data_IF_359575037250
#
_entry.id   IF_359575037250
#
_cell.length_a   1.000
_cell.length_b   1.000
_cell.length_c   1.000
_cell.angle_alpha   90.00
_cell.angle_beta   90.00
_cell.angle_gamma   90.00
#
_symmetry.space_group_name_H-M   'P 1'
#
loop_
_entity.id
_entity.type
_entity.pdbx_description
1 polymer ?
#
# COMPACT_ATOMS: atom_id res chain seq x y z
N UNK A 1 26.38 40.56 -48.96
CA UNK A 1 25.69 39.21 -48.10
C UNK A 1 26.18 38.13 -47.63
N UNK A 2 26.18 37.78 -46.31
CA UNK A 2 25.42 36.93 -45.50
C UNK A 2 25.95 35.30 -45.96
N UNK A 3 26.57 34.72 -44.79
CA UNK A 3 25.88 34.38 -43.77
C UNK A 3 26.87 33.80 -42.88
N UNK A 4 26.48 34.06 -40.92
CA UNK A 4 27.08 33.17 -40.18
C UNK A 4 26.07 32.25 -40.08
N UNK A 5 26.48 31.30 -40.31
CA UNK A 5 26.16 30.15 -39.20
C UNK A 5 26.90 29.80 -37.98
N UNK A 6 26.59 29.87 -36.79
CA UNK A 6 26.96 29.42 -35.99
C UNK A 6 25.80 28.05 -35.62
N UNK A 7 27.10 26.85 -35.85
CA UNK A 7 26.04 25.62 -35.54
C UNK A 7 25.90 25.13 -34.12
N UNK A 8 24.90 25.56 -33.40
CA UNK A 8 24.51 25.40 -32.32
C UNK A 8 24.35 24.00 -31.89
N UNK A 9 25.10 23.05 -31.31
CA UNK A 9 24.82 22.02 -30.98
C UNK A 9 24.11 21.50 -29.56
N UNK A 10 22.75 21.57 -29.96
CA UNK A 10 21.95 21.22 -29.08
C UNK A 10 22.40 19.54 -28.43
N UNK A 11 22.98 19.71 -26.83
CA UNK A 11 23.31 18.84 -26.71
C UNK A 11 21.54 18.07 -25.77
N UNK A 12 20.55 17.72 -26.51
CA UNK A 12 19.61 16.80 -25.27
C UNK A 12 20.07 15.86 -24.91
N UNK A 13 20.53 16.03 -23.87
CA UNK A 13 21.02 15.14 -22.46
C UNK A 13 19.66 14.88 -22.27
N UNK A 14 18.19 14.04 -22.83
CA UNK A 14 17.47 13.31 -22.54
C UNK A 14 17.81 12.63 -20.70
N UNK A 15 17.76 13.39 -19.90
CA UNK A 15 17.72 12.66 -18.84
C UNK A 15 16.17 11.57 -18.66
N UNK A 16 16.71 10.62 -18.58
CA UNK A 16 15.88 9.57 -18.74
C UNK A 16 15.35 9.67 -17.32
N UNK A 17 13.86 10.07 -16.84
CA UNK A 17 13.78 10.02 -15.89
C UNK A 17 14.03 8.87 -15.03
N UNK A 18 14.45 9.45 -13.97
CA UNK A 18 14.51 8.25 -12.93
C UNK A 18 13.64 7.06 -12.74
N UNK A 19 13.84 5.92 -12.85
CA UNK A 19 13.32 4.61 -13.09
C UNK A 19 12.31 4.76 -11.42
N UNK A 20 11.04 5.23 -12.24
CA UNK A 20 9.83 4.81 -11.23
C UNK A 20 9.55 3.96 -11.64
N UNK A 21 10.38 2.69 -11.47
CA UNK A 21 9.93 1.13 -11.65
C UNK A 21 11.05 0.29 -10.89
N UNK A 22 11.37 1.18 -9.43
CA UNK A 22 12.00 0.21 -8.30
C UNK A 22 11.37 0.44 -7.52
N UNK A 23 10.44 -1.17 -7.00
CA UNK A 23 9.87 -1.26 -6.03
C UNK A 23 8.16 -1.53 -6.24
N UNK A 24 7.98 -1.90 -7.13
CA UNK A 24 6.38 -2.94 -6.99
C UNK A 24 6.54 -4.29 -7.18
N UNK A 25 7.44 -5.23 -7.34
CA UNK A 25 7.77 -6.10 -7.27
C UNK A 25 8.62 -7.32 -6.19
N UNK A 26 8.43 -6.34 -5.03
CA UNK A 26 8.21 -7.06 -3.83
C UNK A 26 7.17 -7.88 -3.31
N UNK A 27 6.36 -9.18 -3.81
CA UNK A 27 5.32 -9.76 -3.64
C UNK A 27 4.06 -9.71 -3.19
N UNK A 28 3.46 -9.07 -4.75
CA UNK A 28 2.38 -9.24 -5.40
C UNK A 28 1.80 -10.89 -5.38
N UNK A 29 2.52 -11.37 -4.89
CA UNK A 29 2.52 -13.06 -4.89
C UNK A 29 1.25 -13.57 -3.84
N UNK A 30 -0.15 -13.80 -4.43
CA UNK A 30 -1.22 -14.16 -3.94
C UNK A 30 -0.86 -15.20 -3.55
N UNK A 31 -0.58 -15.96 -2.22
CA UNK A 31 0.29 -17.48 -1.89
C UNK A 31 -1.40 -17.72 -1.28
N UNK A 32 -2.31 -18.58 -2.24
CA UNK A 32 -3.38 -18.98 -2.02
C UNK A 32 -3.07 -20.05 -0.83
N UNK A 33 -2.27 -20.02 0.14
CA UNK A 33 -1.92 -21.08 1.08
C UNK A 33 -0.62 -20.43 1.95
N UNK A 34 0.02 -19.52 1.90
CA UNK A 34 0.70 -18.45 2.89
C UNK A 34 -0.63 -17.69 3.88
N UNK A 35 0.18 -18.45 5.11
CA UNK A 35 -0.29 -17.67 6.44
C UNK A 35 -0.08 -16.47 6.05
N UNK A 36 -1.55 -15.46 6.48
CA UNK A 36 -1.15 -14.10 6.22
C UNK A 36 -0.57 -13.93 7.70
N UNK A 37 0.45 -12.53 7.82
CA UNK A 37 1.29 -12.21 8.13
C UNK A 37 0.80 -10.85 9.06
N UNK A 38 -0.10 -10.08 9.22
CA UNK A 38 -0.83 -8.97 9.78
C UNK A 38 -1.58 -9.50 10.86
N UNK A 39 -0.67 -9.13 12.31
CA UNK A 39 -0.63 -9.52 13.43
C UNK A 39 -2.24 -8.87 14.09
N UNK A 40 -2.92 -9.08 14.90
CA UNK A 40 -4.43 -8.83 15.79
C UNK A 40 -4.18 -7.20 16.07
N UNK A 41 -4.98 -6.16 16.12
CA UNK A 41 -4.89 -4.79 15.91
C UNK A 41 -4.40 -4.21 15.29
N UNK A 42 -3.32 -4.61 14.51
CA UNK A 42 -2.28 -4.17 13.33
C UNK A 42 -3.03 -3.57 12.28
N UNK A 43 -2.51 -2.71 11.50
CA UNK A 43 -2.80 -1.33 10.61
C UNK A 43 -3.17 -2.97 8.95
N UNK A 44 -3.43 -3.03 8.47
CA UNK A 44 -4.10 -4.05 7.34
C UNK A 44 -4.51 -3.41 6.27
N UNK A 45 -5.06 -2.24 6.34
CA UNK A 45 -5.57 -0.94 4.85
C UNK A 45 -5.41 0.22 5.46
N UNK A 46 -6.01 1.09 4.56
CA UNK A 46 -6.34 2.90 4.67
C UNK A 46 -4.50 3.02 4.26
N UNK A 47 -4.77 4.72 4.77
CA UNK A 47 -3.49 5.47 4.57
C UNK A 47 -1.93 5.29 4.56
N UNK A 48 -1.53 5.43 3.83
CA UNK A 48 -0.08 4.69 4.14
C UNK A 48 0.69 3.40 4.05
N UNK A 49 -0.85 2.30 3.84
CA UNK A 49 -0.39 1.16 3.69
C UNK A 49 -0.40 0.85 1.71
N UNK A 50 0.86 -0.23 2.14
CA UNK A 50 0.78 -1.03 0.55
C UNK A 50 0.83 -2.21 0.76
N UNK A 51 0.56 -2.68 2.12
CA UNK A 51 0.86 -4.49 2.14
C UNK A 51 -0.32 -4.83 2.33
N UNK A 52 -0.69 -6.71 2.30
CA UNK A 52 -1.72 -7.24 2.16
C UNK A 52 -2.74 -6.61 3.04
N UNK A 53 -3.93 -7.04 2.85
CA UNK A 53 -5.54 -6.88 4.03
C UNK A 53 -5.47 -8.11 4.28
N UNK A 54 -4.65 -9.36 4.44
CA UNK A 54 -4.87 -10.55 4.98
C UNK A 54 -4.49 -10.55 6.62
N UNK A 55 -5.30 -11.03 7.54
CA UNK A 55 -5.18 -10.76 9.06
C UNK A 55 -4.56 -12.68 9.32
N UNK A 56 -3.74 -12.22 9.91
CA UNK A 56 -3.24 -13.91 10.77
C UNK A 56 -3.99 -14.38 11.07
N UNK A 57 -5.12 -14.18 11.65
CA UNK A 57 -6.21 -15.24 12.15
C UNK A 57 -7.15 -15.14 12.03
N UNK A 58 -8.02 -16.18 11.72
CA UNK A 58 -9.27 -16.18 10.54
C UNK A 58 -10.40 -16.02 11.42
N UNK A 59 -10.22 -15.68 12.41
CA UNK A 59 -10.98 -14.90 13.90
C UNK A 59 -11.07 -13.31 13.13
N UNK A 60 -10.50 -12.99 12.77
CA UNK A 60 -10.25 -11.15 12.65
C UNK A 60 -10.81 -10.72 11.39
N UNK A 61 -11.13 -9.61 11.02
CA UNK A 61 -11.12 -8.91 9.62
C UNK A 61 -10.97 -7.32 9.67
N UNK A 62 -10.28 -7.14 8.67
CA UNK A 62 -9.49 -5.93 8.80
C UNK A 62 -10.89 -4.93 8.22
N UNK A 63 -11.11 -4.48 8.95
CA UNK A 63 -12.16 -3.16 9.51
C UNK A 63 -11.68 -2.24 9.45
N UNK A 64 -12.14 -0.93 8.90
CA UNK A 64 -12.41 0.30 10.04
C UNK A 64 -11.96 0.54 11.24
N UNK A 65 -11.13 1.71 11.51
CA UNK A 65 -10.48 1.72 12.81
C UNK A 65 -12.00 2.67 13.55
N UNK A 66 -12.29 2.78 14.89
CA UNK A 66 -13.42 3.83 15.30
C UNK A 66 -12.59 4.87 15.80
N UNK A 67 -11.18 4.84 15.94
CA UNK A 67 -10.33 5.98 16.16
C UNK A 67 -10.14 7.21 15.46
N UNK A 68 -10.93 7.41 14.98
CA UNK A 68 -10.69 8.74 13.66
C UNK A 68 -9.65 8.35 12.53
N UNK A 69 -8.90 7.41 12.42
CA UNK A 69 -7.97 7.42 11.92
C UNK A 69 -8.46 6.75 10.34
N UNK A 70 -8.00 7.49 9.50
CA UNK A 70 -8.29 6.36 7.75
C UNK A 70 -7.13 5.66 8.07
N UNK A 71 -7.68 4.88 8.18
CA UNK A 71 -7.32 3.09 8.69
C UNK A 71 -7.73 2.11 9.08
N UNK A 72 -7.16 0.99 8.38
CA UNK A 72 -8.71 -0.38 8.71
C UNK A 72 -7.08 -1.48 9.74
N UNK A 73 -7.78 -2.05 10.48
CA UNK A 73 -6.80 -2.90 11.77
C UNK A 73 -7.99 -4.31 11.61
N UNK A 74 -6.87 -5.03 11.51
CA UNK A 74 -7.31 -6.32 11.43
C UNK A 74 -7.97 -6.62 13.21
N UNK A 75 -9.25 -6.36 12.97
CA UNK A 75 -10.29 -6.52 14.37
C UNK A 75 -11.09 -8.00 14.46
N UNK A 76 -10.97 -8.38 15.73
CA UNK A 76 -11.87 -9.50 16.08
C UNK A 76 -13.37 -9.65 15.24
N UNK A 77 -13.71 -10.86 14.65
CA UNK A 77 -14.97 -10.86 13.96
C UNK A 77 -15.65 -10.91 15.08
N UNK A 78 -17.00 -10.07 14.97
CA UNK A 78 -18.01 -9.95 16.04
C UNK A 78 -19.14 -11.33 15.73
N UNK A 79 -18.89 -12.32 16.29
CA UNK A 79 -19.79 -13.32 16.17
C UNK A 79 -21.14 -12.70 16.97
N UNK A 80 -22.16 -13.24 15.87
CA UNK A 80 -23.47 -13.17 16.33
C UNK A 80 -23.75 -13.33 18.14
N UNK A 81 -23.23 -12.74 18.78
CA UNK A 81 -23.00 -13.08 20.13
C UNK A 81 -22.46 -11.79 21.33
N UNK A 82 -22.09 -10.56 20.79
CA UNK A 82 -21.26 -10.03 21.82
C UNK A 82 -21.58 -8.62 21.12
N UNK A 83 -22.84 -8.23 21.62
CA UNK A 83 -22.52 -6.18 22.00
C UNK A 83 -22.04 -6.36 22.91
N UNK A 84 -20.70 -5.97 23.28
CA UNK A 84 -20.49 -4.59 23.97
C UNK A 84 -21.24 -3.87 24.44
N UNK A 85 -21.72 -3.49 25.18
CA UNK A 85 -22.48 -1.91 25.48
C UNK A 85 -21.37 -1.84 26.01
N UNK A 86 -21.01 -0.55 25.36
CA UNK A 86 -20.50 0.88 26.00
C UNK A 86 -22.02 1.78 26.40
N UNK A 87 -21.76 1.86 28.29
CA UNK A 87 -22.78 2.75 28.49
C UNK A 87 -22.54 4.17 28.50
#
# INVERSE_FOLDING_TARGET
MKIFVLAATAVATLSVVHAAEQSSLHLRIHGKGGACTITNESQCDGQNWTGSTCCADSNYECRWSDDKKNVKRCQKKQGKGQHHKDV
#
